data_IF_737830694314
#
_entry.id   IF_737830694314
#
_cell.length_a   1.000
_cell.length_b   1.000
_cell.length_c   1.000
_cell.angle_alpha   90.00
_cell.angle_beta   90.00
_cell.angle_gamma   90.00
#
_symmetry.space_group_name_H-M   'P 1'
#
loop_
_entity.id
_entity.type
_entity.pdbx_description
1 polymer ?
#
# COMPACT_ATOMS: atom_id res chain seq x y z
N UNK A 1 -14.73 11.22 -22.41
CA UNK A 1 -14.46 9.83 -23.31
C UNK A 1 -16.14 9.30 -23.64
N UNK A 2 -16.72 9.65 -24.76
CA UNK A 2 -17.94 8.40 -24.23
C UNK A 2 -17.98 6.79 -25.21
N UNK A 3 -18.37 6.43 -24.63
CA UNK A 3 -18.33 4.71 -25.09
C UNK A 3 -19.52 4.63 -25.49
N UNK A 4 -19.87 3.88 -26.77
CA UNK A 4 -20.93 4.01 -27.38
C UNK A 4 -21.58 2.29 -27.38
N UNK A 5 -22.47 2.12 -27.06
CA UNK A 5 -23.02 0.71 -26.89
C UNK A 5 -24.17 -0.02 -27.26
N UNK A 6 -24.87 0.46 -27.81
CA UNK A 6 -26.11 0.81 -28.52
C UNK A 6 -26.03 -0.42 -29.34
N UNK A 7 -25.42 -0.50 -30.04
CA UNK A 7 -25.19 -1.48 -31.29
C UNK A 7 -25.11 -3.36 -30.64
N UNK A 8 -25.35 -2.92 -29.31
CA UNK A 8 -24.55 -4.37 -28.52
C UNK A 8 -26.17 -4.99 -28.15
N UNK A 9 -26.18 -6.04 -28.25
CA UNK A 9 -27.43 -7.31 -27.99
C UNK A 9 -27.09 -7.35 -26.39
N UNK A 10 -28.40 -8.50 -25.81
CA UNK A 10 -28.30 -8.25 -24.18
C UNK A 10 -26.97 -9.39 -23.97
N UNK A 11 -26.61 -10.38 -24.55
CA UNK A 11 -25.87 -10.88 -24.17
C UNK A 11 -23.74 -10.40 -24.49
N UNK A 12 -24.29 -9.96 -25.17
CA UNK A 12 -22.90 -8.88 -25.84
C UNK A 12 -22.67 -8.23 -24.48
N UNK A 13 -23.48 -7.48 -24.27
CA UNK A 13 -23.88 -6.30 -23.15
C UNK A 13 -23.01 -7.45 -22.04
N UNK A 14 -23.66 -8.45 -21.78
CA UNK A 14 -23.45 -9.27 -20.71
C UNK A 14 -21.70 -9.50 -20.34
N UNK A 15 -21.20 -10.18 -21.68
CA UNK A 15 -19.92 -10.74 -21.90
C UNK A 15 -18.92 -9.19 -21.86
N UNK A 16 -19.74 -8.37 -22.21
CA UNK A 16 -18.68 -7.00 -22.33
C UNK A 16 -18.61 -6.76 -20.86
N UNK A 17 -19.56 -6.72 -19.77
CA UNK A 17 -19.43 -5.82 -18.46
C UNK A 17 -18.73 -7.40 -17.73
N UNK A 18 -18.60 -8.49 -18.03
CA UNK A 18 -17.98 -9.27 -17.22
C UNK A 18 -16.22 -9.60 -17.41
N UNK A 19 -15.53 -8.96 -18.89
CA UNK A 19 -14.67 -8.30 -19.39
C UNK A 19 -14.14 -7.00 -18.35
N UNK A 20 -15.49 -6.29 -18.52
CA UNK A 20 -15.25 -4.90 -17.84
C UNK A 20 -14.67 -5.38 -16.34
N UNK A 21 -15.51 -5.92 -15.57
CA UNK A 21 -15.41 -6.21 -14.38
C UNK A 21 -13.74 -7.00 -14.29
N UNK A 22 -13.51 -7.81 -14.51
CA UNK A 22 -12.13 -8.66 -14.51
C UNK A 22 -10.61 -7.63 -15.01
N UNK A 23 -11.02 -6.37 -16.04
CA UNK A 23 -10.42 -5.50 -16.45
C UNK A 23 -9.92 -5.10 -14.77
N UNK A 24 -10.88 -4.41 -14.21
CA UNK A 24 -10.68 -3.54 -13.10
C UNK A 24 -10.03 -4.21 -12.07
N UNK A 25 -10.47 -5.40 -11.65
CA UNK A 25 -9.66 -6.23 -10.89
C UNK A 25 -8.37 -6.67 -11.24
N UNK A 26 -7.75 -6.34 -12.16
CA UNK A 26 -6.94 -6.77 -12.81
C UNK A 26 -5.81 -5.17 -11.86
N UNK A 27 -6.80 -3.90 -12.55
CA UNK A 27 -6.22 -2.75 -12.47
C UNK A 27 -5.90 -2.11 -11.01
N UNK A 28 -7.37 -2.67 -10.50
CA UNK A 28 -7.03 -2.53 -8.84
C UNK A 28 -5.42 -3.36 -8.28
N UNK A 29 -5.59 -5.03 -8.44
CA UNK A 29 -4.44 -5.17 -8.23
C UNK A 29 -3.03 -4.68 -8.71
N UNK A 30 -2.83 -4.31 -10.02
CA UNK A 30 -1.98 -3.43 -10.62
C UNK A 30 -1.16 -1.96 -9.68
N UNK A 31 -2.35 -1.26 -8.96
CA UNK A 31 -2.34 -0.35 -8.34
C UNK A 31 -1.74 -0.99 -6.97
N UNK A 32 -3.03 -1.84 -6.18
CA UNK A 32 -2.13 -2.44 -4.79
C UNK A 32 -0.67 -2.73 -4.83
N UNK A 33 -0.45 -3.43 -6.11
CA UNK A 33 1.18 -3.59 -5.72
C UNK A 33 2.23 -2.89 -6.31
N UNK A 34 1.68 -1.57 -7.19
CA UNK A 34 2.59 -0.30 -7.17
C UNK A 34 2.75 0.38 -5.77
N UNK A 35 1.63 0.35 -5.07
CA UNK A 35 1.77 0.78 -3.66
C UNK A 35 2.18 0.17 -2.48
N UNK A 36 2.35 -1.14 -2.74
CA UNK A 36 2.90 -2.27 -1.76
C UNK A 36 4.69 -2.39 -2.03
N UNK A 37 5.39 -1.83 -3.13
CA UNK A 37 6.56 -1.60 -3.58
C UNK A 37 7.00 -0.64 -3.07
N UNK A 38 6.37 0.26 -2.75
CA UNK A 38 6.74 1.41 -2.20
C UNK A 38 7.50 1.36 -0.63
N UNK A 39 6.82 0.11 -0.26
CA UNK A 39 7.27 -0.69 1.62
C UNK A 39 8.18 -1.64 0.87
N UNK A 40 8.54 -2.31 1.78
CA UNK A 40 9.61 -3.95 2.85
C UNK A 40 9.44 -4.32 3.56
N UNK A 41 9.71 -5.68 3.64
CA UNK A 41 9.42 -5.80 5.05
C UNK A 41 10.31 -5.60 5.85
N UNK A 42 9.86 -5.32 7.19
CA UNK A 42 10.60 -4.39 8.38
C UNK A 42 10.52 -2.69 8.00
N UNK A 43 9.92 -2.35 7.14
CA UNK A 43 9.79 -0.71 7.50
C UNK A 43 8.45 -0.21 8.22
N UNK A 44 8.62 0.43 8.82
CA UNK A 44 8.31 1.85 9.69
C UNK A 44 6.69 2.42 9.45
N UNK A 45 5.83 1.69 9.37
CA UNK A 45 4.77 2.67 8.61
C UNK A 45 3.88 2.72 9.79
N UNK A 46 2.78 4.57 9.11
CA UNK A 46 1.55 4.59 9.80
C UNK A 46 0.23 4.15 9.11
N UNK A 47 -0.96 4.19 9.91
CA UNK A 47 -2.66 4.04 9.30
C UNK A 47 -2.93 4.66 10.80
N UNK A 48 -4.24 5.02 10.32
CA UNK A 48 -5.15 4.99 11.13
C UNK A 48 -6.18 4.19 11.65
N UNK A 49 -6.37 3.91 13.12
CA UNK A 49 -7.36 2.90 13.47
C UNK A 49 -8.27 2.80 13.16
N UNK A 50 -9.83 2.17 13.08
CA UNK A 50 -10.75 2.17 13.02
C UNK A 50 -11.69 3.26 13.77
N UNK A 51 -11.07 3.40 14.90
CA UNK A 51 -11.22 4.60 16.14
C UNK A 51 -10.23 5.97 15.78
N UNK A 52 -10.15 6.25 14.53
CA UNK A 52 -9.45 7.31 14.34
C UNK A 52 -7.89 8.00 14.81
N UNK A 53 -7.46 6.80 15.58
CA UNK A 53 -5.87 7.03 16.04
C UNK A 53 -5.01 6.62 15.42
N UNK A 54 -3.90 7.35 15.10
CA UNK A 54 -2.78 6.45 14.08
C UNK A 54 -2.17 5.72 15.05
N UNK A 55 -1.95 4.71 14.25
CA UNK A 55 -0.86 4.18 14.63
C UNK A 55 0.52 3.51 14.08
N UNK A 56 1.15 3.00 14.79
CA UNK A 56 2.00 3.03 14.25
C UNK A 56 2.91 1.49 14.25
N UNK A 57 3.63 1.02 13.29
CA UNK A 57 3.29 -0.42 12.74
C UNK A 57 4.83 -0.88 11.86
N UNK A 58 5.16 -2.15 11.98
CA UNK A 58 6.07 -2.84 10.94
C UNK A 58 5.62 -3.38 10.00
N UNK A 59 6.23 -3.73 8.88
CA UNK A 59 5.73 -4.37 7.98
C UNK A 59 6.07 -5.67 8.31
N UNK A 60 5.36 -7.07 8.58
CA UNK A 60 5.52 -8.20 8.63
C UNK A 60 5.94 -8.90 7.26
N UNK A 61 4.32 -8.72 6.27
CA UNK A 61 4.36 -9.43 4.89
C UNK A 61 3.18 -8.61 4.27
N UNK A 62 3.45 -8.90 2.57
CA UNK A 62 2.30 -8.50 1.73
C UNK A 62 1.97 -9.68 1.33
N UNK A 63 0.39 -9.64 1.52
CA UNK A 63 -0.77 -10.43 1.18
C UNK A 63 -1.23 -9.77 -0.66
N UNK A 64 -2.23 -10.50 -1.18
CA UNK A 64 -2.69 -10.26 -2.41
C UNK A 64 -3.64 -8.78 -2.12
N UNK A 65 -4.19 -8.54 -1.37
CA UNK A 65 -4.47 -6.78 -1.19
C UNK A 65 -4.77 -6.24 -0.22
N UNK A 66 -3.81 -6.82 0.97
CA UNK A 66 -3.34 -6.20 2.51
C UNK A 66 -2.03 -6.02 2.67
N UNK A 67 -1.60 -5.65 3.48
CA UNK A 67 -0.15 -5.41 3.93
C UNK A 67 -0.14 -6.14 5.73
N UNK A 68 0.34 -6.88 6.06
CA UNK A 68 -0.05 -7.71 7.84
C UNK A 68 1.03 -6.76 8.74
N UNK A 69 0.86 -6.10 9.45
CA UNK A 69 1.56 -5.05 9.79
C UNK A 69 1.27 -5.23 11.68
N UNK A 70 2.85 -5.25 12.14
CA UNK A 70 2.71 -5.41 13.62
C UNK A 70 3.29 -4.44 14.51
N UNK A 71 2.19 -3.93 15.30
CA UNK A 71 2.68 -2.98 16.29
C UNK A 71 3.80 -2.89 17.33
N UNK A 72 4.46 -2.49 18.03
CA UNK A 72 5.37 -2.43 18.83
C UNK A 72 4.89 -3.58 20.27
N UNK A 73 3.36 -3.46 20.27
CA UNK A 73 2.98 -3.94 21.35
C UNK A 73 2.49 -5.19 21.04
N UNK A 74 2.70 -5.99 19.88
CA UNK A 74 2.39 -7.26 19.08
C UNK A 74 1.25 -7.30 18.62
N UNK A 75 0.52 -6.44 18.41
CA UNK A 75 -0.67 -6.62 17.51
C UNK A 75 -0.74 -6.27 16.10
N UNK A 76 -1.04 -7.32 15.72
CA UNK A 76 -1.27 -7.79 14.08
C UNK A 76 -2.37 -7.29 13.05
N UNK A 77 -2.74 -6.32 12.11
CA UNK A 77 -3.37 -5.53 10.90
C UNK A 77 -2.79 -6.14 9.82
N UNK A 78 -4.27 -6.15 9.20
CA UNK A 78 -4.57 -6.21 7.62
C UNK A 78 -4.84 -4.77 7.14
N UNK A 79 -3.70 -4.19 6.65
CA UNK A 79 -4.03 -2.53 6.24
C UNK A 79 -4.19 -2.68 4.92
N UNK A 80 -4.62 -1.58 4.24
CA UNK A 80 -5.16 -1.62 2.59
C UNK A 80 -3.67 -0.70 2.46
N UNK A 81 -3.00 -0.97 1.48
CA UNK A 81 -1.91 -0.22 1.14
C UNK A 81 -1.82 0.95 0.73
N UNK A 82 -2.92 1.60 0.52
CA UNK A 82 -3.40 2.97 0.41
C UNK A 82 -3.24 3.88 1.35
N UNK A 83 -3.55 3.13 2.66
CA UNK A 83 -4.14 3.75 3.87
C UNK A 83 -2.21 3.67 4.62
N UNK A 84 -1.41 3.09 4.73
CA UNK A 84 -0.39 3.23 4.78
C UNK A 84 0.36 4.36 4.48
N UNK A 85 1.23 4.88 4.92
CA UNK A 85 2.01 5.52 5.28
C UNK A 85 3.46 5.42 5.65
N UNK A 86 4.19 5.84 4.80
CA UNK A 86 6.07 5.28 5.34
C UNK A 86 6.24 6.73 6.49
N UNK A 87 6.88 6.00 7.62
CA UNK A 87 7.58 6.92 8.52
C UNK A 87 8.88 6.87 8.03
N UNK A 88 9.35 8.16 7.36
CA UNK A 88 10.74 8.60 7.26
C UNK A 88 11.19 8.10 8.33
N UNK A 89 12.15 7.66 9.09
CA UNK A 89 13.16 7.97 10.04
C UNK A 89 14.34 8.53 9.98
N UNK A 90 13.61 9.97 10.53
CA UNK A 90 14.23 11.04 10.38
C UNK A 90 15.75 10.88 11.48
N UNK A 91 16.78 9.64 10.94
CA UNK A 91 17.53 9.08 11.79
C UNK A 91 18.95 8.77 11.36
N UNK A 92 19.01 9.74 10.23
CA UNK A 92 20.42 9.34 9.41
C UNK A 92 21.08 11.01 9.86
N UNK A 93 21.43 11.20 11.38
CA UNK A 93 21.97 11.93 11.40
C UNK A 93 23.49 11.71 11.04
N UNK A 94 23.59 12.85 10.20
CA UNK A 94 25.54 12.61 9.57
C UNK A 94 26.30 12.29 10.93
N UNK A 95 26.94 11.14 10.42
CA UNK A 95 27.82 10.95 11.84
C UNK A 95 29.17 12.36 11.56
N UNK A 96 29.27 13.04 12.50
CA UNK A 96 29.76 13.94 12.69
C UNK A 96 31.33 13.33 13.26
N UNK A 97 32.31 12.96 12.07
CA UNK A 97 33.34 12.29 12.73
C UNK A 97 34.20 13.19 13.15
N UNK A 98 33.96 13.41 14.28
CA UNK A 98 35.02 14.21 15.32
C UNK A 98 36.40 13.36 15.17
N UNK A 99 36.95 13.58 14.76
CA UNK A 99 38.78 13.71 14.69
C UNK A 99 39.69 14.72 15.33
N UNK A 100 39.41 14.53 16.38
CA UNK A 100 40.49 15.66 16.84
C UNK A 100 42.00 15.17 16.45
N UNK A 101 42.90 16.72 15.28
CA UNK A 101 43.61 16.31 15.48
C UNK A 101 44.26 17.72 15.84
N UNK A 102 44.88 17.36 16.95
CA UNK A 102 46.63 18.48 17.81
C UNK A 102 46.68 18.50 16.94
N UNK A 103 47.69 19.24 16.45
CA UNK A 103 49.26 19.88 16.51
C UNK A 103 48.97 21.58 16.36
#
# INVERSE_FOLDING_TARGET
MNINIDHLDADELMALNQRIIERLKMLESLHAHKSMMQFHPGARVSFDSPQGERVIATVMKFNRKTVTVVTDSGQRWNVSPHLLSAIKDAGQSPVIDGRLEND
#
